data_IF_198193997746
#
_entry.id   IF_198193997746
#
_cell.length_a   1.000
_cell.length_b   1.000
_cell.length_c   1.000
_cell.angle_alpha   90.00
_cell.angle_beta   90.00
_cell.angle_gamma   90.00
#
_symmetry.space_group_name_H-M   'P 1'
#
loop_
_entity.id
_entity.type
_entity.pdbx_description
1 polymer ?
#
# COMPACT_ATOMS: atom_id res chain seq x y z
N UNK A 1 4.66 -66.60 -60.14
CA UNK A 1 5.53 -65.70 -59.74
C UNK A 1 4.86 -64.38 -59.83
N UNK A 2 5.13 -64.00 -58.31
CA UNK A 2 4.58 -62.31 -58.00
C UNK A 2 2.79 -62.12 -58.49
N UNK A 3 2.28 -61.56 -57.73
CA UNK A 3 2.70 -61.01 -56.16
C UNK A 3 1.68 -59.72 -56.08
N UNK A 4 0.58 -59.55 -55.15
CA UNK A 4 0.10 -58.80 -54.58
C UNK A 4 0.70 -56.97 -55.03
N UNK A 5 -0.62 -56.23 -54.92
CA UNK A 5 0.03 -54.84 -54.86
C UNK A 5 -1.51 -54.52 -53.95
N UNK A 6 -1.31 -53.90 -52.83
CA UNK A 6 -2.15 -53.24 -51.86
C UNK A 6 -3.04 -52.26 -51.96
N UNK A 7 -4.41 -52.37 -51.77
CA UNK A 7 -5.23 -50.82 -51.62
C UNK A 7 -4.54 -50.67 -49.92
N UNK A 8 -4.59 -48.86 -50.19
CA UNK A 8 -4.25 -48.09 -49.27
C UNK A 8 -5.81 -47.06 -49.47
N UNK A 9 -6.05 -47.62 -48.09
CA UNK A 9 -7.17 -46.82 -47.18
C UNK A 9 -7.07 -45.43 -46.86
N UNK A 10 -7.91 -44.70 -47.76
CA UNK A 10 -8.05 -43.13 -46.90
C UNK A 10 -8.38 -42.81 -45.40
N UNK A 11 -7.59 -42.57 -44.57
CA UNK A 11 -8.21 -42.66 -43.31
C UNK A 11 -8.64 -41.14 -43.35
N UNK A 12 -10.16 -40.97 -42.62
CA UNK A 12 -10.68 -40.11 -41.90
C UNK A 12 -10.64 -39.11 -41.32
N UNK A 13 -10.26 -38.04 -41.13
CA UNK A 13 -10.01 -36.89 -40.64
C UNK A 13 -10.90 -36.82 -39.79
N UNK A 14 -12.41 -37.16 -39.86
CA UNK A 14 -12.95 -36.22 -39.06
C UNK A 14 -12.69 -36.43 -37.75
N UNK A 15 -12.22 -37.68 -37.37
CA UNK A 15 -12.23 -38.16 -35.67
C UNK A 15 -11.46 -37.85 -34.98
N UNK A 16 -10.11 -37.02 -35.69
CA UNK A 16 -8.86 -36.54 -34.95
C UNK A 16 -9.24 -35.47 -34.46
N UNK A 17 -10.26 -34.39 -35.39
CA UNK A 17 -11.00 -33.39 -34.98
C UNK A 17 -11.56 -33.38 -33.69
N UNK A 18 -12.64 -34.16 -33.46
CA UNK A 18 -13.18 -34.33 -32.69
C UNK A 18 -12.58 -34.54 -31.37
N UNK A 19 -11.84 -35.42 -31.29
CA UNK A 19 -10.93 -35.92 -30.22
C UNK A 19 -10.02 -34.28 -29.98
N UNK A 20 -9.73 -33.99 -30.52
CA UNK A 20 -8.74 -32.80 -30.34
C UNK A 20 -10.04 -31.93 -29.73
N UNK A 21 -11.00 -31.53 -30.08
CA UNK A 21 -12.29 -30.58 -29.58
C UNK A 21 -12.52 -31.32 -27.93
N UNK A 22 -12.87 -32.45 -28.24
CA UNK A 22 -13.38 -32.91 -26.91
C UNK A 22 -12.24 -33.16 -26.00
N UNK A 23 -11.03 -32.90 -25.63
CA UNK A 23 -9.84 -33.16 -25.17
C UNK A 23 -9.66 -31.53 -24.78
N UNK A 24 -9.70 -30.60 -25.06
CA UNK A 24 -9.56 -29.11 -25.53
C UNK A 24 -10.70 -28.55 -24.24
N UNK A 25 -12.29 -28.89 -24.40
CA UNK A 25 -13.20 -29.20 -23.43
C UNK A 25 -12.96 -29.58 -21.96
N UNK A 26 -12.31 -30.65 -22.07
CA UNK A 26 -11.87 -31.43 -20.88
C UNK A 26 -10.99 -30.58 -20.53
N UNK A 27 -10.20 -30.22 -20.70
CA UNK A 27 -8.67 -29.67 -20.58
C UNK A 27 -9.85 -27.98 -20.07
N UNK A 28 -10.64 -27.41 -19.90
CA UNK A 28 -11.36 -26.08 -19.71
C UNK A 28 -11.76 -26.31 -18.70
N UNK A 29 -12.33 -27.43 -18.82
CA UNK A 29 -13.25 -27.65 -17.71
C UNK A 29 -12.62 -28.36 -16.29
N UNK A 30 -11.64 -29.08 -16.16
CA UNK A 30 -10.55 -29.20 -15.20
C UNK A 30 -9.61 -28.27 -15.06
N UNK A 31 -9.52 -27.10 -15.80
CA UNK A 31 -8.91 -25.82 -15.22
C UNK A 31 -9.81 -24.99 -14.28
N UNK A 32 -11.48 -25.43 -14.76
CA UNK A 32 -12.30 -24.61 -13.74
C UNK A 32 -12.54 -25.03 -12.65
N UNK A 33 -12.66 -26.65 -12.29
CA UNK A 33 -12.56 -27.10 -11.48
C UNK A 33 -11.70 -27.81 -10.49
N UNK A 34 -9.91 -27.27 -11.05
CA UNK A 34 -8.85 -27.53 -9.91
C UNK A 34 -9.00 -26.50 -8.55
N UNK A 35 -10.02 -27.28 -8.00
CA UNK A 35 -9.71 -26.96 -6.29
C UNK A 35 -8.28 -26.07 -6.17
N UNK A 36 -7.78 -25.09 -5.93
CA UNK A 36 -6.86 -24.28 -5.80
C UNK A 36 -5.97 -25.09 -4.63
N UNK A 37 -5.43 -26.57 -5.12
CA UNK A 37 -4.95 -27.42 -4.03
C UNK A 37 -3.23 -27.07 -4.42
N UNK A 38 -2.86 -26.14 -4.11
CA UNK A 38 -1.19 -26.06 -4.15
C UNK A 38 -0.81 -27.03 -3.52
N UNK A 39 0.19 -28.41 -3.42
CA UNK A 39 0.72 -29.27 -3.11
C UNK A 39 1.33 -28.55 -1.55
N UNK A 40 0.89 -28.94 -0.24
CA UNK A 40 1.81 -28.15 0.74
C UNK A 40 1.18 -26.65 1.59
N UNK A 41 0.15 -26.12 0.85
CA UNK A 41 0.00 -24.35 1.68
C UNK A 41 -1.52 -24.91 2.41
N UNK A 42 -1.60 -24.80 3.35
CA UNK A 42 -2.92 -24.84 4.77
C UNK A 42 -3.60 -24.06 3.64
N UNK A 43 -5.01 -24.57 3.68
CA UNK A 43 -6.02 -23.89 2.49
C UNK A 43 -6.75 -22.53 3.19
N UNK A 44 -6.93 -21.58 1.76
CA UNK A 44 -6.58 -20.39 2.22
C UNK A 44 -8.26 -20.62 3.32
N UNK A 45 -8.37 -19.75 4.03
CA UNK A 45 -9.73 -19.43 4.62
C UNK A 45 -10.96 -18.99 4.02
N UNK A 46 -12.15 -19.34 4.11
CA UNK A 46 -13.00 -19.01 3.19
C UNK A 46 -13.62 -17.62 3.03
N UNK A 47 -13.23 -16.84 3.78
CA UNK A 47 -13.15 -15.58 3.45
C UNK A 47 -12.04 -14.74 2.40
N UNK A 48 -10.86 -15.22 2.41
CA UNK A 48 -10.09 -15.20 1.38
C UNK A 48 -9.95 -15.68 0.17
N UNK A 49 -10.95 -17.34 0.01
CA UNK A 49 -10.90 -18.10 -1.30
C UNK A 49 -12.16 -16.85 -1.70
N UNK A 50 -13.41 -16.29 -1.04
CA UNK A 50 -14.35 -15.76 -1.53
C UNK A 50 -13.75 -14.38 -2.08
N UNK A 51 -12.35 -14.11 -1.92
CA UNK A 51 -11.80 -12.71 -2.54
C UNK A 51 -11.84 -12.81 -3.86
N UNK A 52 -10.57 -13.95 -4.08
CA UNK A 52 -10.09 -14.64 -5.12
C UNK A 52 -11.40 -15.02 -5.80
N UNK A 53 -12.03 -15.71 -5.52
CA UNK A 53 -13.26 -15.87 -6.89
C UNK A 53 -13.87 -14.62 -7.38
N UNK A 54 -13.78 -13.66 -6.63
CA UNK A 54 -14.20 -12.29 -6.94
C UNK A 54 -12.86 -11.27 -8.25
N UNK A 55 -12.34 -11.27 -7.55
CA UNK A 55 -10.75 -11.10 -8.26
C UNK A 55 -11.09 -12.06 -9.79
N UNK A 56 -11.12 -13.62 -9.81
CA UNK A 56 -11.51 -13.95 -11.24
C UNK A 56 -12.79 -13.48 -12.25
N UNK A 57 -13.95 -13.54 -11.10
CA UNK A 57 -14.59 -12.61 -11.97
C UNK A 57 -14.90 -11.54 -12.97
N UNK A 58 -13.86 -10.55 -12.35
CA UNK A 58 -13.63 -9.67 -12.31
C UNK A 58 -12.49 -9.56 -13.83
N UNK A 59 -11.86 -10.74 -13.97
CA UNK A 59 -10.97 -10.93 -14.60
C UNK A 59 -9.08 -10.06 -13.97
N UNK A 60 -9.17 -10.09 -12.58
CA UNK A 60 -8.17 -9.20 -12.55
C UNK A 60 -6.70 -9.47 -12.32
N UNK A 61 -6.45 -10.79 -13.11
CA UNK A 61 -5.11 -11.16 -13.77
C UNK A 61 -4.64 -10.26 -14.84
N UNK A 62 -4.88 -9.62 -15.40
CA UNK A 62 -4.65 -9.17 -16.34
C UNK A 62 -4.91 -7.28 -16.38
N UNK A 63 -5.43 -7.14 -15.07
CA UNK A 63 -6.19 -5.65 -14.95
C UNK A 63 -5.38 -5.13 -13.63
N UNK A 64 -5.21 -3.82 -13.89
CA UNK A 64 -4.40 -2.80 -12.78
C UNK A 64 -5.82 -2.71 -11.67
N UNK A 65 -6.00 -2.80 -10.05
CA UNK A 65 -6.62 -2.34 -9.50
C UNK A 65 -7.34 -1.20 -9.98
N UNK A 66 -6.96 -0.43 -10.79
CA UNK A 66 -7.85 0.91 -10.63
C UNK A 66 -8.37 0.68 -11.76
N UNK A 67 -8.00 -0.12 -13.15
CA UNK A 67 -9.00 -0.65 -14.08
C UNK A 67 -10.10 -1.71 -13.49
N UNK A 68 -9.81 -2.06 -12.48
CA UNK A 68 -10.96 -3.37 -11.89
C UNK A 68 -12.19 -2.24 -10.91
N UNK A 69 -11.57 -1.20 -10.35
CA UNK A 69 -12.28 -0.23 -9.27
C UNK A 69 -12.86 0.58 -10.35
N UNK A 70 -12.76 0.92 -11.48
CA UNK A 70 -13.39 1.24 -12.48
C UNK A 70 -14.68 0.60 -13.09
N UNK A 71 -14.18 -0.98 -13.03
CA UNK A 71 -14.80 -1.59 -14.56
C UNK A 71 -16.64 -1.87 -14.29
N UNK A 72 -17.33 -1.59 -15.49
CA UNK A 72 -18.24 -1.94 -15.40
C UNK A 72 -18.88 -3.00 -14.33
N UNK A 73 -18.20 -4.51 -14.45
CA UNK A 73 -18.77 -5.50 -13.77
C UNK A 73 -18.36 -5.55 -12.79
N UNK A 74 -17.40 -4.44 -11.74
CA UNK A 74 -17.06 -3.94 -10.28
C UNK A 74 -18.43 -3.45 -9.89
N UNK A 75 -18.95 -2.34 -10.93
CA UNK A 75 -20.10 -2.06 -10.23
C UNK A 75 -21.63 -2.77 -10.28
N UNK A 76 -21.41 -3.90 -11.34
CA UNK A 76 -22.40 -4.97 -11.21
C UNK A 76 -22.15 -5.36 -9.92
N UNK A 77 -21.05 -6.15 -9.13
CA UNK A 77 -21.51 -6.81 -7.57
C UNK A 77 -22.10 -5.76 -6.32
N UNK A 78 -22.79 -7.32 -5.56
CA UNK A 78 -23.32 -6.46 -4.41
C UNK A 78 -22.40 -5.72 -3.77
N UNK A 79 -22.98 -4.80 -3.48
CA UNK A 79 -22.32 -3.73 -2.32
C UNK A 79 -21.32 -4.51 -0.78
N UNK A 80 -21.95 -5.53 -0.50
CA UNK A 80 -20.85 -6.19 0.52
C UNK A 80 -19.86 -7.29 -0.59
N UNK A 81 -20.33 -7.72 -1.55
CA UNK A 81 -18.79 -8.05 -2.48
C UNK A 81 -18.17 -7.50 -2.91
N UNK A 82 -18.82 -5.78 -3.39
CA UNK A 82 -17.57 -4.81 -3.80
C UNK A 82 -16.97 -4.38 -2.52
N UNK A 83 -17.29 -3.80 -0.67
CA UNK A 83 -16.91 -3.61 -0.05
C UNK A 83 -15.96 -5.18 0.55
N UNK A 84 -15.93 -5.87 0.58
CA UNK A 84 -14.97 -7.40 0.76
C UNK A 84 -13.57 -7.16 -0.07
N UNK A 85 -13.87 -6.78 -1.24
CA UNK A 85 -12.34 -6.20 -1.94
C UNK A 85 -11.80 -5.15 -2.04
N UNK A 86 -12.80 -3.80 -2.19
CA UNK A 86 -12.38 -2.71 -1.80
C UNK A 86 -11.23 -2.11 -1.00
N UNK A 87 -11.57 -2.80 0.50
CA UNK A 87 -11.23 -2.28 1.45
C UNK A 87 -10.97 -3.34 2.40
N UNK A 88 -9.73 -3.96 3.04
CA UNK A 88 -9.55 -4.32 4.32
C UNK A 88 -8.83 -3.84 5.16
N UNK A 89 -10.23 -4.13 6.24
CA UNK A 89 -9.73 -3.72 8.12
C UNK A 89 -8.28 -3.88 8.55
N UNK A 90 -8.11 -5.27 8.15
CA UNK A 90 -6.88 -5.56 8.74
C UNK A 90 -5.45 -4.83 8.21
N UNK A 91 -5.52 -4.50 6.68
CA UNK A 91 -4.92 -3.53 6.20
C UNK A 91 -4.85 -1.96 7.09
N UNK A 92 -5.97 -1.88 7.12
CA UNK A 92 -6.19 -0.28 7.66
C UNK A 92 -5.69 -0.39 9.51
N UNK A 93 -5.61 -0.98 10.15
CA UNK A 93 -5.09 -0.83 11.09
C UNK A 93 -3.63 -0.92 10.90
N UNK A 94 -3.36 -2.33 10.68
CA UNK A 94 -1.74 -3.16 10.49
C UNK A 94 -0.65 -1.94 9.60
N UNK A 95 -1.23 -1.63 8.56
CA UNK A 95 -0.63 -1.07 7.55
C UNK A 95 0.21 -1.95 6.83
N UNK A 96 1.73 -1.40 6.80
CA UNK A 96 3.09 -2.08 6.30
C UNK A 96 3.22 -3.49 7.46
N UNK A 97 3.05 -3.90 8.75
CA UNK A 97 2.62 -4.94 9.13
C UNK A 97 2.16 -6.12 8.75
N UNK A 98 0.87 -5.94 7.98
CA UNK A 98 -0.05 -6.75 7.16
C UNK A 98 0.59 -7.32 5.91
N UNK A 99 1.72 -6.45 5.45
CA UNK A 99 2.51 -6.82 4.10
C UNK A 99 3.12 -7.72 4.53
N UNK A 100 4.08 -7.38 5.68
CA UNK A 100 4.88 -8.85 5.91
C UNK A 100 4.32 -9.75 6.93
N UNK A 101 3.25 -9.95 7.35
CA UNK A 101 2.63 -10.94 7.73
C UNK A 101 1.66 -12.20 6.50
N UNK A 102 1.26 -11.18 5.15
CA UNK A 102 1.46 -11.86 3.97
C UNK A 102 2.54 -12.21 3.07
N UNK A 103 3.75 -11.94 3.96
CA UNK A 103 4.89 -12.19 3.36
C UNK A 103 5.58 -11.40 1.94
N UNK A 104 4.68 -9.81 2.14
CA UNK A 104 5.67 -9.39 1.30
C UNK A 104 6.19 -8.01 1.58
N UNK A 105 7.21 -8.25 1.83
CA UNK A 105 8.48 -7.42 2.63
C UNK A 105 9.08 -6.31 1.68
N UNK A 106 8.89 -6.54 -0.02
CA UNK A 106 9.49 -5.23 -0.85
C UNK A 106 8.54 -4.48 -0.86
N UNK A 107 6.80 -4.82 -1.13
CA UNK A 107 5.57 -3.76 -0.82
C UNK A 107 5.41 -2.98 0.69
N UNK A 108 6.46 -3.57 1.85
CA UNK A 108 6.23 -3.40 3.20
C UNK A 108 7.38 -2.15 3.36
N UNK A 109 8.18 -2.51 2.57
CA UNK A 109 9.67 -1.24 3.04
C UNK A 109 8.66 -0.10 1.86
N UNK A 110 8.73 -0.14 0.85
CA UNK A 110 7.61 0.74 -0.20
C UNK A 110 7.17 1.69 0.92
N UNK A 111 5.88 1.14 1.30
CA UNK A 111 5.28 1.52 2.03
C UNK A 111 5.29 2.22 3.33
N UNK A 112 6.68 1.71 3.72
CA UNK A 112 6.95 2.38 4.92
C UNK A 112 7.51 3.31 4.55
N UNK A 113 8.39 3.80 3.48
CA UNK A 113 9.48 5.08 3.24
C UNK A 113 8.15 5.51 3.17
N UNK A 114 7.13 5.26 2.31
CA UNK A 114 5.91 6.30 1.83
C UNK A 114 5.77 6.98 3.32
N UNK A 115 5.37 6.46 4.20
CA UNK A 115 4.97 6.93 5.75
C UNK A 115 5.87 7.85 6.24
N UNK A 116 6.84 7.35 6.21
CA UNK A 116 8.24 7.98 6.53
C UNK A 116 8.31 9.82 6.30
N UNK A 117 8.09 9.75 4.83
CA UNK A 117 8.30 10.46 3.71
C UNK A 117 7.28 11.92 4.03
N UNK A 118 5.79 11.09 4.03
CA UNK A 118 4.64 11.71 4.23
C UNK A 118 4.56 12.18 5.47
N UNK A 119 5.12 11.58 6.75
CA UNK A 119 5.33 12.25 8.08
C UNK A 119 6.14 13.51 8.14
N UNK A 120 7.35 13.69 7.39
CA UNK A 120 8.35 14.64 7.23
C UNK A 120 7.61 15.46 6.95
N UNK A 121 6.74 15.34 6.18
CA UNK A 121 6.64 16.52 5.07
C UNK A 121 5.19 17.02 5.63
N UNK A 122 4.78 16.24 6.55
CA UNK A 122 3.15 17.23 7.40
C UNK A 122 4.13 17.83 8.69
N UNK A 123 5.02 17.24 9.22
CA UNK A 123 6.33 18.05 10.09
C UNK A 123 6.72 18.96 9.99
N UNK A 124 6.86 19.12 8.76
CA UNK A 124 7.84 20.57 8.17
C UNK A 124 6.96 21.79 7.95
N UNK A 125 5.21 21.36 7.58
CA UNK A 125 4.32 21.82 7.06
C UNK A 125 4.35 22.60 8.19
N UNK A 126 3.35 21.61 9.78
CA UNK A 126 3.11 21.54 10.58
C UNK A 126 4.21 23.30 11.23
N UNK A 127 5.42 23.25 11.68
CA UNK A 127 6.55 23.59 11.97
C UNK A 127 6.40 24.85 10.85
N UNK A 128 6.44 25.24 9.63
CA UNK A 128 6.63 26.38 8.99
C UNK A 128 5.40 27.13 9.28
N UNK A 129 3.90 26.64 8.89
CA UNK A 129 3.03 26.99 8.51
C UNK A 129 2.05 27.53 10.20
N UNK A 130 3.16 27.24 10.97
CA UNK A 130 2.50 27.15 12.56
C UNK A 130 1.43 26.74 13.16
N UNK A 131 1.16 25.37 12.01
CA UNK A 131 -0.81 24.87 12.21
C UNK A 131 -0.20 23.34 13.44
N UNK A 132 -1.41 23.03 13.26
CA UNK A 132 -1.40 21.77 14.29
C UNK A 132 -2.14 20.77 13.55
N UNK A 133 -1.46 19.61 13.21
CA UNK A 133 -2.13 18.77 12.50
C UNK A 133 -2.72 17.72 12.55
N UNK A 134 -3.90 16.70 13.30
CA UNK A 134 -3.92 15.73 13.89
C UNK A 134 -3.36 14.66 13.47
N UNK A 135 -3.01 13.83 14.87
CA UNK A 135 -2.03 13.11 14.08
C UNK A 135 -2.58 11.70 14.11
N UNK A 136 -3.73 11.48 13.37
CA UNK A 136 -4.23 10.67 12.58
C UNK A 136 -3.55 10.50 11.04
N UNK A 137 -3.48 12.01 10.63
CA UNK A 137 -3.18 12.06 9.34
C UNK A 137 -1.93 11.71 9.34
N UNK A 138 -0.85 11.70 9.88
CA UNK A 138 0.03 11.16 9.81
C UNK A 138 0.39 9.50 9.64
N UNK A 139 -0.48 8.72 10.16
CA UNK A 139 -0.39 7.44 10.24
C UNK A 139 -1.36 6.81 8.98
N UNK A 140 -2.35 8.01 8.45
CA UNK A 140 -3.41 7.75 8.04
C UNK A 140 -3.17 7.09 6.20
N UNK A 141 -1.70 7.37 5.65
CA UNK A 141 -1.60 7.10 4.11
C UNK A 141 -1.29 5.73 4.21
N UNK A 142 -0.44 5.33 5.21
CA UNK A 142 0.06 4.15 5.22
C UNK A 142 -1.18 2.99 5.40
N UNK A 143 -2.41 3.18 6.18
CA UNK A 143 -3.10 2.40 6.78
C UNK A 143 -4.52 2.53 5.25
N UNK A 144 -4.42 3.62 4.31
CA UNK A 144 -5.32 4.00 3.60
C UNK A 144 -4.89 2.87 2.31
N UNK A 145 -3.42 3.46 1.90
CA UNK A 145 -2.67 2.14 1.05
C UNK A 145 -2.88 0.93 1.21
N UNK A 146 -2.58 0.07 2.80
CA UNK A 146 -3.19 -1.02 2.99
C UNK A 146 -4.37 -1.76 2.92
N UNK A 147 -5.11 -0.83 3.45
CA UNK A 147 -6.36 -0.89 2.98
C UNK A 147 -7.08 -1.43 1.81
N UNK A 148 -6.54 -0.32 0.71
CA UNK A 148 -6.93 -0.77 -0.49
C UNK A 148 -6.62 -1.57 -1.27
N UNK A 149 -4.97 -1.36 -1.45
CA UNK A 149 -4.13 -2.93 -2.40
C UNK A 149 -4.06 -3.89 -1.82
N UNK A 150 -4.02 -4.40 -0.16
CA UNK A 150 -3.91 -5.39 -0.08
C UNK A 150 -4.60 -7.13 -0.40
N UNK A 151 -6.06 -7.05 -0.83
CA UNK A 151 -6.52 -7.84 -1.31
C UNK A 151 -6.37 -7.99 -2.64
N UNK A 152 -5.88 -6.88 -3.00
CA UNK A 152 -5.24 -7.12 -4.78
C UNK A 152 -3.86 -7.64 -4.52
N UNK A 153 -3.19 -7.41 -4.09
CA UNK A 153 -1.54 -7.91 -3.69
C UNK A 153 -1.08 -9.24 -3.61
N UNK A 154 -2.58 -9.53 -1.99
CA UNK A 154 -2.15 -10.99 -1.74
C UNK A 154 -2.40 -11.71 -3.04
N UNK A 155 -3.85 -11.67 -3.89
CA UNK A 155 -3.95 -12.04 -4.75
C UNK A 155 -3.47 -12.43 -5.77
N UNK A 156 -2.54 -11.01 -6.49
CA UNK A 156 -1.11 -10.91 -7.39
C UNK A 156 0.03 -11.88 -7.40
N UNK A 157 0.23 -12.09 -5.78
CA UNK A 157 0.98 -12.94 -5.15
C UNK A 157 0.89 -14.35 -5.29
N UNK A 158 -0.06 -14.59 -5.16
CA UNK A 158 -0.94 -15.84 -5.16
C UNK A 158 -1.28 -16.46 -6.58
N UNK A 159 -1.54 -16.03 -7.49
CA UNK A 159 -1.96 -16.16 -8.77
C UNK A 159 -0.26 -16.23 -10.04
N UNK A 160 -0.04 -15.20 -9.49
CA UNK A 160 1.57 -15.06 -10.37
C UNK A 160 2.80 -15.16 -9.92
N UNK A 161 3.01 -15.26 -8.73
CA UNK A 161 4.25 -15.02 -7.59
C UNK A 161 4.92 -13.38 -7.55
N UNK A 162 3.62 -12.75 -7.53
CA UNK A 162 4.37 -11.09 -7.87
C UNK A 162 4.94 -10.76 -6.64
N UNK A 163 5.98 -10.49 -6.69
CA UNK A 163 6.53 -9.53 -5.65
C UNK A 163 6.49 -8.30 -5.47
N UNK A 164 6.36 -7.64 -6.70
CA UNK A 164 6.65 -5.93 -6.32
C UNK A 164 5.41 -5.88 -7.63
N UNK A 165 5.18 -4.40 -7.44
CA UNK A 165 3.97 -3.88 -8.54
C UNK A 165 4.99 -3.70 -10.20
N UNK A 166 4.69 -4.72 -11.01
CA UNK A 166 5.18 -4.23 -12.39
C UNK A 166 5.56 -2.90 -12.96
N UNK A 167 4.76 -1.97 -12.81
CA UNK A 167 4.75 -0.64 -13.23
C UNK A 167 5.68 -0.37 -12.50
N UNK A 168 6.63 -0.29 -11.30
CA UNK A 168 7.24 0.62 -10.67
C UNK A 168 8.75 0.06 -11.16
N UNK A 169 9.47 0.90 -11.11
CA UNK A 169 10.87 1.22 -11.48
C UNK A 169 11.83 -0.23 -11.21
N UNK A 170 12.83 -0.67 -11.95
CA UNK A 170 13.53 -1.60 -11.68
C UNK A 170 14.02 -1.57 -10.39
N UNK A 171 14.62 -0.76 -9.80
CA UNK A 171 15.47 -0.50 -8.52
C UNK A 171 14.69 -1.06 -7.32
N UNK A 172 13.36 -0.41 -7.57
CA UNK A 172 12.30 -1.16 -6.46
C UNK A 172 12.23 -2.99 -6.25
N UNK A 173 12.51 -3.41 -7.03
CA UNK A 173 13.27 -4.96 -7.32
C UNK A 173 13.61 -5.10 -6.26
N UNK A 174 15.08 -5.08 -5.95
CA UNK A 174 16.30 -5.11 -4.91
C UNK A 174 15.45 -5.16 -4.33
N UNK A 175 15.85 -6.10 -2.96
CA UNK A 175 15.35 -5.85 -1.88
C UNK A 175 16.54 -5.04 -0.83
N UNK A 176 18.13 -5.20 -1.70
CA UNK A 176 18.54 -4.31 -0.66
C UNK A 176 18.08 -2.95 -0.56
N UNK A 177 18.02 -2.30 -2.22
CA UNK A 177 17.61 -0.81 -2.16
C UNK A 177 15.97 -0.52 -1.48
N UNK A 178 14.99 -1.71 -1.21
CA UNK A 178 14.19 -1.20 -0.67
C UNK A 178 14.28 -0.89 1.23
N UNK A 179 15.36 -1.73 1.60
CA UNK A 179 15.54 -1.92 2.71
C UNK A 179 16.39 -0.65 3.33
N UNK A 180 17.19 0.37 2.40
CA UNK A 180 17.90 0.83 2.39
C UNK A 180 17.15 2.48 2.27
N UNK A 181 16.06 2.26 1.60
CA UNK A 181 15.13 3.48 1.17
C UNK A 181 13.99 3.28 2.25
N UNK A 182 13.76 2.46 2.88
CA UNK A 182 12.92 2.34 3.89
C UNK A 182 13.68 3.08 5.57
N UNK A 183 14.91 2.52 5.31
CA UNK A 183 15.89 3.37 6.45
C UNK A 183 16.20 4.75 6.41
N UNK A 184 16.31 5.13 5.01
CA UNK A 184 17.03 6.33 4.99
C UNK A 184 16.23 6.86 4.98
N UNK A 185 14.45 6.87 4.61
CA UNK A 185 13.25 7.40 5.13
C UNK A 185 13.42 7.67 6.72
N UNK A 186 13.51 6.69 7.39
CA UNK A 186 13.42 6.67 8.49
C UNK A 186 13.69 7.56 9.53
N UNK A 187 15.30 7.31 9.19
CA UNK A 187 16.16 8.27 9.57
C UNK A 187 16.17 10.04 9.05
N UNK A 188 15.87 10.36 7.86
CA UNK A 188 15.03 11.57 7.65
C UNK A 188 14.13 12.15 8.54
N UNK A 189 13.36 11.46 8.67
CA UNK A 189 11.97 11.79 9.98
C UNK A 189 12.63 11.98 11.03
N UNK A 190 13.24 10.94 11.32
CA UNK A 190 14.10 11.27 13.10
C UNK A 190 14.60 12.68 12.88
N UNK A 191 15.34 12.74 11.84
CA UNK A 191 16.64 13.95 12.45
C UNK A 191 15.89 15.14 11.58
N UNK A 192 14.66 15.30 11.16
CA UNK A 192 13.40 16.24 11.10
C UNK A 192 12.92 16.42 12.34
N UNK A 193 12.84 15.47 13.04
CA UNK A 193 11.74 15.66 14.45
C UNK A 193 12.97 16.48 15.45
N UNK A 194 13.89 15.58 15.66
CA UNK A 194 14.72 16.29 16.34
C UNK A 194 15.68 17.59 16.22
N UNK A 195 15.49 17.70 14.94
CA UNK A 195 15.64 18.84 14.36
C UNK A 195 14.64 20.37 15.01
N UNK A 196 13.28 19.68 14.70
CA UNK A 196 12.49 20.93 15.24
C UNK A 196 12.39 20.97 16.78
N UNK A 197 12.56 19.59 17.01
CA UNK A 197 12.57 19.82 18.76
C UNK A 197 13.41 20.43 19.33
N UNK A 198 14.90 20.97 18.44
CA UNK A 198 15.43 21.36 19.23
C UNK A 198 15.54 23.20 18.75
N UNK A 199 14.60 23.69 18.28
CA UNK A 199 13.84 24.80 17.57
C UNK A 199 12.67 25.44 18.09
N UNK A 200 12.13 24.22 19.26
CA UNK A 200 11.09 24.80 19.76
C UNK A 200 11.39 25.18 21.19
N UNK A 201 11.11 26.36 21.13
CA UNK A 201 11.29 26.87 22.86
C UNK A 201 9.88 27.44 23.68
N UNK A 202 9.82 27.20 24.83
CA UNK A 202 8.35 27.43 25.91
C UNK A 202 8.84 28.56 26.21
N UNK A 203 8.31 29.74 26.90
CA UNK A 203 8.01 30.78 28.08
C UNK A 203 7.90 29.94 29.07
N UNK A 204 8.32 30.47 30.38
CA UNK A 204 8.05 29.76 31.87
C UNK A 204 6.24 29.31 31.91
N UNK A 205 5.88 30.78 31.35
CA UNK A 205 4.78 31.00 31.52
C UNK A 205 3.95 29.82 30.71
N UNK A 206 4.00 29.75 29.23
CA UNK A 206 3.29 28.74 28.32
C UNK A 206 3.69 27.38 28.63
N UNK A 207 4.58 27.23 29.42
CA UNK A 207 5.10 25.10 29.80
C UNK A 207 4.03 24.70 30.14
N UNK A 208 3.07 25.12 31.10
CA UNK A 208 2.08 24.68 31.50
C UNK A 208 0.51 25.00 30.91
N UNK A 209 0.77 25.83 30.00
CA UNK A 209 -0.16 26.40 29.19
C UNK A 209 -1.28 25.55 28.12
N UNK A 210 -2.45 25.50 28.16
CA UNK A 210 -2.97 24.11 27.79
C UNK A 210 -3.31 24.48 26.04
N UNK A 211 -3.62 25.99 25.79
CA UNK A 211 -3.51 26.91 24.35
C UNK A 211 -2.49 27.38 23.93
N UNK A 212 -1.29 27.28 24.33
CA UNK A 212 -0.03 28.54 24.35
C UNK A 212 -0.02 28.86 22.51
N UNK A 213 0.10 30.44 22.71
CA UNK A 213 0.12 31.04 21.23
C UNK A 213 1.44 30.74 20.79
N UNK A 214 1.85 30.46 19.66
CA UNK A 214 2.75 29.87 18.72
C UNK A 214 3.15 30.88 18.01
N UNK A 215 4.78 31.41 17.84
CA UNK A 215 4.82 32.99 17.36
C UNK A 215 6.16 32.11 16.31
N UNK A 216 6.51 32.29 15.17
CA UNK A 216 7.77 32.69 14.74
C UNK A 216 8.44 33.38 14.83
N UNK A 217 9.87 33.48 15.08
CA UNK A 217 10.88 34.10 15.07
C UNK A 217 12.32 33.38 14.24
N UNK A 218 12.56 33.71 13.47
CA UNK A 218 13.70 33.49 12.35
C UNK A 218 13.62 32.40 12.09
N UNK A 219 12.47 31.51 12.28
CA UNK A 219 13.31 30.17 11.93
C UNK A 219 12.86 28.95 13.27
N UNK A 220 12.65 29.87 14.36
CA UNK A 220 12.97 29.06 15.61
C UNK A 220 11.13 29.44 16.49
N UNK A 221 10.40 28.34 16.54
CA UNK A 221 9.05 28.40 17.33
C UNK A 221 9.19 28.63 18.75
N UNK A 222 8.86 29.82 19.32
CA UNK A 222 8.69 30.11 20.75
C UNK A 222 6.96 30.07 21.01
N UNK A 223 6.31 29.51 22.33
CA UNK A 223 5.67 29.01 22.82
C UNK A 223 5.49 30.12 23.70
N UNK A 224 4.22 31.07 23.59
CA UNK A 224 3.76 32.15 25.06
C UNK A 224 2.51 31.91 25.11
N UNK A 225 2.20 32.60 26.29
CA UNK A 225 0.29 32.89 26.76
C UNK A 225 0.11 34.06 26.09
N UNK A 226 -1.70 34.38 25.63
CA UNK A 226 -1.73 35.02 25.02
C UNK A 226 -1.79 36.32 26.37
N UNK A 227 -1.44 36.35 26.87
CA UNK A 227 -1.39 37.79 27.75
C UNK A 227 0.07 37.91 27.65
N UNK A 228 1.17 37.07 27.97
CA UNK A 228 2.55 37.25 27.20
C UNK A 228 2.49 38.51 25.66
N UNK A 229 2.31 37.57 25.09
CA UNK A 229 2.17 37.72 23.67
C UNK A 229 1.34 40.00 23.49
N UNK A 230 0.04 39.73 24.31
CA UNK A 230 -0.80 41.07 24.38
C UNK A 230 0.17 42.16 25.26
N UNK A 231 0.86 41.80 26.30
CA UNK A 231 2.11 42.85 27.12
C UNK A 231 3.08 43.02 26.46
N UNK A 232 3.59 42.25 25.99
CA UNK A 232 5.16 42.37 26.07
C UNK A 232 5.59 42.61 23.93
N UNK A 233 4.66 41.70 23.27
CA UNK A 233 4.48 42.11 22.06
C UNK A 233 5.31 41.04 21.23
N UNK A 234 5.14 40.72 20.07
CA UNK A 234 6.10 39.57 19.22
C UNK A 234 7.58 40.00 18.97
N UNK A 235 7.75 41.13 18.57
CA UNK A 235 9.46 41.75 18.09
C UNK A 235 10.17 41.63 19.13
N UNK A 236 9.52 42.06 20.84
CA UNK A 236 10.33 42.10 22.21
C UNK A 236 10.73 40.78 22.61
N UNK A 237 9.79 39.60 22.33
CA UNK A 237 9.51 38.67 22.66
C UNK A 237 10.67 37.11 21.38
N UNK A 238 10.89 37.92 20.15
CA UNK A 238 11.57 37.42 19.42
C UNK A 238 13.07 37.63 19.64
N UNK A 239 13.24 38.76 19.89
CA UNK A 239 14.33 39.79 20.09
C UNK A 239 15.15 38.89 21.76
N UNK A 240 14.91 38.69 22.75
CA UNK A 240 14.81 37.91 23.74
C UNK A 240 15.59 36.60 23.33
N UNK A 241 14.46 35.85 22.43
CA UNK A 241 14.89 34.32 22.08
C UNK A 241 16.06 34.20 21.43
N UNK A 242 16.35 35.54 20.77
CA UNK A 242 17.88 35.76 19.92
C UNK A 242 19.15 35.70 20.70
N UNK A 243 18.61 36.23 22.00
CA UNK A 243 19.77 36.52 23.07
C UNK A 243 20.16 35.49 23.70
N UNK A 244 19.45 34.46 23.66
CA UNK A 244 20.15 33.51 24.53
C UNK A 244 20.73 32.25 23.51
N UNK A 245 21.22 32.26 22.72
CA UNK A 245 22.56 32.26 21.91
C UNK A 245 23.51 32.39 22.10
#
# INVERSE_FOLDING_TARGET
MHGLIKSIGVVNHTWLARAYQSAHHNIKEKQMTSEITIPNKKPLSKKWQRRFELFEQLDASNKTRSEIVSSNEFRQLKFRERSLISMNYWGFFLGPLYYFYHRMPLKACLILAISFIWSSILITIEHLAIITIPSIVFSATSSVIAALYVNFDVYRKHTHGEVMWPKFPMWCHHKALMITLAVGAFIINVGIGAFITTHEYYSNAASSDFFPAKLNCSGKVLYVTDDELSYIGKPALCNALDNLE
#
